data_IF_023994834614
#
_entry.id   IF_023994834614
#
_cell.length_a   1.000
_cell.length_b   1.000
_cell.length_c   1.000
_cell.angle_alpha   90.00
_cell.angle_beta   90.00
_cell.angle_gamma   90.00
#
_symmetry.space_group_name_H-M   'P 1'
#
loop_
_entity.id
_entity.type
_entity.pdbx_description
1 polymer ?
#
# COMPACT_ATOMS: atom_id res chain seq x y z
N UNK A 1 -21.64 1.70 -1.25
CA UNK A 1 -21.20 2.41 -0.08
C UNK A 1 -21.52 3.45 0.41
N UNK A 2 -21.60 3.76 1.33
CA UNK A 2 -22.18 4.86 2.20
C UNK A 2 -21.37 5.76 2.89
N UNK A 3 -21.81 7.09 3.50
CA UNK A 3 -20.70 7.49 4.36
C UNK A 3 -19.85 6.65 5.50
N UNK A 4 -20.76 5.74 6.11
CA UNK A 4 -20.31 4.95 7.28
C UNK A 4 -19.83 4.21 7.22
N UNK A 5 -19.82 3.13 5.98
CA UNK A 5 -18.66 2.19 5.21
C UNK A 5 -17.35 2.60 4.80
N UNK A 6 -17.54 4.24 3.77
CA UNK A 6 -16.09 4.77 4.01
C UNK A 6 -15.33 5.29 5.15
N UNK A 7 -16.27 5.79 6.64
CA UNK A 7 -15.60 5.93 7.55
C UNK A 7 -15.47 4.52 8.41
N UNK A 8 -15.71 3.63 8.04
CA UNK A 8 -15.22 1.86 8.52
C UNK A 8 -13.67 1.83 7.78
N UNK A 9 -13.90 1.95 6.61
CA UNK A 9 -12.76 1.83 5.98
C UNK A 9 -11.91 2.57 5.94
N UNK A 10 -12.07 3.68 5.68
CA UNK A 10 -10.86 4.65 6.51
C UNK A 10 -10.67 4.18 8.08
N UNK A 11 -11.01 3.78 9.01
CA UNK A 11 -10.44 3.75 10.08
C UNK A 11 -10.11 2.35 10.23
N UNK A 12 -10.30 1.51 9.14
CA UNK A 12 -9.50 -0.32 8.77
C UNK A 12 -7.63 0.21 7.86
N UNK A 13 -8.11 1.30 6.95
CA UNK A 13 -7.01 1.34 5.71
C UNK A 13 -5.68 2.20 6.75
N UNK A 14 -6.15 3.51 7.28
CA UNK A 14 -5.30 4.60 7.08
C UNK A 14 -4.07 4.69 8.26
N UNK A 15 -4.55 4.15 9.31
CA UNK A 15 -3.78 4.01 10.26
C UNK A 15 -2.56 2.94 10.30
N UNK A 16 -3.04 1.89 9.52
CA UNK A 16 -1.67 0.78 9.09
C UNK A 16 -0.87 1.12 8.18
N UNK A 17 -1.41 2.22 7.20
CA UNK A 17 -0.24 2.60 6.09
C UNK A 17 0.20 4.02 6.25
N UNK A 18 -0.22 4.86 7.02
CA UNK A 18 -0.41 6.46 6.85
C UNK A 18 0.27 6.65 8.41
N UNK A 19 0.36 6.16 9.30
CA UNK A 19 0.88 6.14 10.95
C UNK A 19 2.09 5.13 10.72
N UNK A 20 1.99 4.17 9.49
CA UNK A 20 3.33 3.59 9.13
C UNK A 20 4.46 4.50 8.62
N UNK A 21 3.67 5.64 7.62
CA UNK A 21 4.85 6.43 6.97
C UNK A 21 5.63 7.57 7.85
N UNK A 22 3.91 8.31 8.61
CA UNK A 22 4.08 9.35 9.23
C UNK A 22 4.11 9.58 10.73
N UNK A 23 3.84 8.73 11.67
CA UNK A 23 3.78 8.59 12.81
C UNK A 23 4.85 7.28 13.34
N UNK A 24 5.60 8.04 14.60
CA UNK A 24 6.63 7.17 15.02
C UNK A 24 5.69 6.37 15.79
N UNK A 25 4.00 6.00 15.76
CA UNK A 25 3.39 4.89 16.90
C UNK A 25 2.77 4.24 15.76
N UNK A 26 2.84 3.28 15.43
CA UNK A 26 2.20 1.93 14.59
C UNK A 26 1.30 1.50 15.89
N UNK A 27 -0.37 2.08 15.36
CA UNK A 27 -1.39 1.24 15.87
C UNK A 27 -1.25 0.08 15.47
N UNK A 28 -1.73 -1.28 16.27
CA UNK A 28 -2.03 -2.63 15.67
C UNK A 28 -2.81 -2.53 14.81
N UNK A 29 -3.21 -3.08 13.51
CA UNK A 29 -3.69 -2.70 12.73
C UNK A 29 -5.16 -3.59 12.88
N UNK A 30 -5.11 -4.52 13.63
CA UNK A 30 -6.20 -5.58 14.16
C UNK A 30 -7.13 -4.53 15.40
N UNK A 31 -7.90 -3.83 14.41
CA UNK A 31 -9.16 -2.72 15.55
C UNK A 31 -10.13 -3.60 15.73
N UNK A 32 -10.35 -3.65 17.15
CA UNK A 32 -12.16 -4.69 17.28
C UNK A 32 -13.25 -3.93 16.94
N UNK A 33 -14.02 -4.90 16.32
CA UNK A 33 -15.46 -3.70 15.56
C UNK A 33 -16.08 -3.09 17.28
N UNK A 34 -15.59 -2.87 18.36
CA UNK A 34 -15.97 -2.43 19.38
C UNK A 34 -15.12 -0.76 18.92
N UNK A 35 -14.03 -0.72 18.59
CA UNK A 35 -13.40 0.42 18.79
C UNK A 35 -14.00 0.94 17.67
N UNK A 36 -14.12 0.23 16.65
CA UNK A 36 -14.43 0.83 15.44
C UNK A 36 -15.68 1.55 15.40
N UNK A 37 -16.63 1.05 16.37
CA UNK A 37 -18.30 1.23 16.70
C UNK A 37 -18.12 2.81 17.38
N UNK A 38 -17.07 2.81 18.49
CA UNK A 38 -16.64 3.86 18.95
C UNK A 38 -16.43 5.11 17.99
N UNK A 39 -16.03 4.82 16.60
CA UNK A 39 -15.40 6.29 16.17
C UNK A 39 -16.29 6.44 14.94
N UNK A 40 -17.35 5.51 14.69
CA UNK A 40 -18.08 5.81 13.76
C UNK A 40 -19.68 6.14 14.01
N UNK A 41 -19.90 6.32 15.51
CA UNK A 41 -20.83 6.29 15.92
C UNK A 41 -22.25 5.07 16.14
N UNK A 42 -21.97 4.11 15.65
CA UNK A 42 -22.68 2.67 15.69
C UNK A 42 -22.49 1.89 16.67
N UNK A 43 -23.36 0.69 16.85
CA UNK A 43 -23.34 -0.26 17.91
C UNK A 43 -22.32 -1.54 16.83
N UNK A 44 -21.36 -1.87 17.79
CA UNK A 44 -20.60 -2.94 17.65
C UNK A 44 -21.00 -4.33 16.46
N UNK A 45 -22.74 -4.47 16.99
CA UNK A 45 -23.40 -5.78 16.22
C UNK A 45 -23.29 -4.75 14.63
N UNK A 46 -23.97 -3.36 15.09
CA UNK A 46 -23.78 -2.94 13.40
C UNK A 46 -22.84 -2.55 12.59
N UNK A 47 -21.59 -2.65 13.21
CA UNK A 47 -19.96 -2.61 12.86
C UNK A 47 -20.41 -3.76 12.05
N UNK A 48 -19.89 -5.07 12.78
CA UNK A 48 -19.77 -6.34 12.32
C UNK A 48 -21.11 -7.26 11.24
N UNK A 49 -22.10 -6.13 11.18
CA UNK A 49 -22.89 -6.16 10.06
C UNK A 49 -22.64 -5.42 9.01
N UNK A 50 -21.94 -4.20 8.71
CA UNK A 50 -21.63 -3.57 7.85
C UNK A 50 -20.52 -4.83 7.16
N UNK A 51 -18.81 -4.94 7.82
CA UNK A 51 -17.92 -5.58 7.71
C UNK A 51 -18.14 -6.70 6.24
N UNK A 52 -20.05 -7.20 7.13
CA UNK A 52 -19.60 -8.71 6.44
C UNK A 52 -20.50 -8.45 5.26
N UNK A 53 -21.23 -7.05 5.00
CA UNK A 53 -21.87 -6.51 3.95
C UNK A 53 -20.42 -6.13 3.00
N UNK A 54 -19.54 -5.33 3.44
CA UNK A 54 -18.41 -5.40 2.74
C UNK A 54 -17.47 -6.58 2.08
N UNK A 55 -17.76 -7.19 2.82
CA UNK A 55 -16.60 -8.86 2.49
C UNK A 55 -17.71 -9.27 1.05
N UNK A 56 -18.73 -10.05 1.66
CA UNK A 56 -19.99 -10.01 0.29
C UNK A 56 -20.47 -9.81 -0.49
N UNK A 57 -19.83 -8.39 -0.98
CA UNK A 57 -19.45 -7.51 -1.84
C UNK A 57 -18.33 -7.33 -2.72
N UNK A 58 -17.32 -8.19 -2.20
CA UNK A 58 -15.97 -8.39 -2.58
C UNK A 58 -15.40 -6.79 -2.42
N UNK A 59 -15.55 -5.45 -1.39
CA UNK A 59 -14.97 -4.82 -1.25
C UNK A 59 -14.11 -4.37 -0.06
N UNK A 60 -13.73 -5.77 0.58
CA UNK A 60 -13.04 -5.93 2.06
C UNK A 60 -12.48 -7.13 1.54
N UNK A 61 -11.60 -7.91 0.75
CA UNK A 61 -11.12 -9.27 1.03
C UNK A 61 -10.36 -9.82 1.65
N UNK A 62 -9.89 -8.99 2.72
CA UNK A 62 -9.35 -9.08 3.76
C UNK A 62 -7.77 -8.25 4.63
N UNK A 63 -6.73 -9.11 5.05
CA UNK A 63 -5.69 -8.25 5.41
C UNK A 63 -4.44 -8.76 4.55
N UNK A 64 -3.65 -8.13 4.09
CA UNK A 64 -2.33 -9.11 3.87
C UNK A 64 -1.35 -7.98 4.57
N UNK A 65 0.09 -8.64 4.73
CA UNK A 65 1.00 -8.58 5.54
C UNK A 65 1.70 -8.55 4.56
N UNK A 66 3.17 -7.14 4.28
CA UNK A 66 3.83 -6.56 3.49
C UNK A 66 4.93 -6.87 4.17
N UNK A 67 5.83 -7.47 3.42
CA UNK A 67 7.25 -7.33 4.47
C UNK A 67 8.32 -6.27 3.70
N UNK A 68 9.04 -5.26 4.44
CA UNK A 68 9.46 -4.46 3.77
C UNK A 68 11.12 -4.70 3.22
N UNK A 69 11.25 -4.31 1.95
CA UNK A 69 12.36 -4.88 0.92
C UNK A 69 13.50 -4.75 1.80
N UNK A 70 13.92 -4.01 2.13
CA UNK A 70 15.00 -3.11 2.76
C UNK A 70 15.33 -4.58 4.14
N UNK A 71 14.53 -5.06 4.93
CA UNK A 71 15.04 -6.18 6.00
C UNK A 71 15.86 -7.35 4.93
N UNK A 72 15.63 -7.46 3.25
CA UNK A 72 16.25 -8.36 2.87
C UNK A 72 17.78 -7.50 1.97
N UNK A 73 17.75 -6.54 2.55
CA UNK A 73 19.12 -5.53 1.70
C UNK A 73 18.47 -5.37 0.03
N UNK A 74 17.35 -5.38 -0.28
CA UNK A 74 16.98 -4.82 -1.38
C UNK A 74 15.73 -3.73 -1.51
N UNK A 75 15.74 -2.70 -2.41
CA UNK A 75 15.32 -1.60 -3.05
C UNK A 75 14.37 -1.68 -3.85
N UNK A 76 12.95 -1.52 -4.05
CA UNK A 76 12.01 -0.95 -5.06
C UNK A 76 12.29 0.18 -6.22
N UNK A 77 11.50 -0.38 -7.19
CA UNK A 77 11.54 0.58 -8.52
C UNK A 77 10.58 0.14 -9.13
N UNK A 78 9.98 0.97 -9.74
CA UNK A 78 9.01 1.32 -10.14
C UNK A 78 8.83 1.76 -12.03
N UNK A 79 8.30 0.49 -12.79
CA UNK A 79 8.37 1.06 -14.25
C UNK A 79 6.69 1.00 -14.48
N UNK A 80 6.66 1.51 -16.10
CA UNK A 80 5.17 1.45 -16.49
C UNK A 80 5.42 1.21 -17.48
N UNK A 81 4.39 0.35 -17.99
CA UNK A 81 4.02 -0.85 -19.58
C UNK A 81 2.84 0.08 -20.22
N UNK A 82 2.89 0.69 -21.08
CA UNK A 82 1.66 1.55 -21.77
C UNK A 82 0.82 0.57 -22.36
N UNK A 83 -0.49 0.55 -21.99
CA UNK A 83 -1.34 -0.34 -22.28
C UNK A 83 -2.24 0.41 -23.78
N UNK A 84 -2.11 0.03 -25.12
CA UNK A 84 -3.20 0.63 -26.01
C UNK A 84 -4.13 -0.04 -25.87
N UNK A 85 -4.64 -1.08 -25.87
CA UNK A 85 -5.78 -2.28 -25.81
C UNK A 85 -5.94 -2.48 -24.28
N UNK A 86 -7.52 -1.85 -24.11
CA UNK A 86 -7.84 -2.63 -22.33
C UNK A 86 -7.76 -3.89 -22.64
N UNK A 87 -7.69 -4.90 -23.25
CA UNK A 87 -7.37 -6.24 -23.34
C UNK A 87 -6.42 -6.80 -23.07
N UNK A 88 -5.36 -6.11 -23.50
CA UNK A 88 -3.97 -6.00 -22.94
C UNK A 88 -3.57 -6.55 -21.39
N UNK A 89 -4.04 -6.10 -20.39
CA UNK A 89 -3.95 -5.62 -19.03
C UNK A 89 -3.80 -6.42 -18.04
N UNK A 90 -4.87 -7.55 -18.74
CA UNK A 90 -5.41 -8.96 -17.57
C UNK A 90 -4.20 -9.81 -17.62
N UNK A 91 -4.13 -10.23 -19.18
CA UNK A 91 -2.58 -11.19 -19.69
C UNK A 91 -1.66 -10.60 -19.07
N UNK A 92 -1.46 -9.58 -19.62
CA UNK A 92 0.08 -8.78 -18.59
C UNK A 92 0.08 -8.99 -16.88
N UNK A 93 -1.01 -8.81 -16.71
CA UNK A 93 -0.99 -9.10 -14.80
C UNK A 93 -0.66 -10.37 -14.80
N UNK A 94 -0.83 -11.21 -15.35
CA UNK A 94 -0.81 -12.47 -15.49
C UNK A 94 0.64 -13.13 -15.70
N UNK A 95 1.37 -12.73 -16.69
CA UNK A 95 2.48 -13.44 -16.83
C UNK A 95 3.05 -12.16 -16.25
N UNK A 96 3.56 -11.61 -15.25
CA UNK A 96 3.99 -10.62 -14.42
C UNK A 96 4.52 -11.80 -13.28
N UNK A 97 3.57 -12.28 -13.08
CA UNK A 97 3.91 -13.62 -11.95
C UNK A 97 5.33 -14.58 -12.19
N UNK A 98 5.41 -14.54 -13.53
CA UNK A 98 6.86 -15.44 -14.11
C UNK A 98 8.05 -14.61 -13.80
N UNK A 99 7.92 -13.28 -14.09
CA UNK A 99 8.75 -12.23 -13.84
C UNK A 99 9.59 -12.23 -12.27
N UNK A 100 10.61 -12.49 -12.10
CA UNK A 100 11.21 -13.32 -10.51
C UNK A 100 11.62 -11.87 -10.31
N UNK A 101 10.97 -11.06 -8.81
CA UNK A 101 10.99 -10.46 -8.29
C UNK A 101 10.35 -9.01 -8.84
N UNK A 102 9.35 -9.50 -9.48
CA UNK A 102 8.09 -8.52 -9.47
C UNK A 102 7.11 -8.78 -8.09
N UNK A 103 7.06 -7.72 -7.62
CA UNK A 103 6.07 -7.59 -5.78
C UNK A 103 4.81 -7.00 -6.19
N UNK A 104 4.15 -6.44 -7.12
CA UNK A 104 2.92 -5.63 -7.57
C UNK A 104 3.08 -5.29 -8.76
N UNK A 105 1.98 -5.39 -9.21
CA UNK A 105 1.41 -4.56 -10.18
C UNK A 105 0.07 -4.24 -9.84
N UNK A 106 -0.37 -3.37 -10.91
CA UNK A 106 -1.43 -2.26 -10.87
C UNK A 106 -1.79 -1.67 -12.55
N UNK A 107 -2.96 -2.41 -13.13
CA UNK A 107 -3.73 -1.43 -14.27
C UNK A 107 -4.04 0.23 -13.81
N UNK A 108 -3.32 0.80 -14.46
CA UNK A 108 -4.09 2.45 -14.00
C UNK A 108 -3.98 3.24 -15.06
N UNK A 109 -5.05 4.19 -15.03
CA UNK A 109 -5.78 5.16 -16.40
C UNK A 109 -5.56 6.17 -15.68
N UNK A 110 -5.03 6.90 -15.80
CA UNK A 110 -4.57 8.37 -15.73
C UNK A 110 -5.29 9.25 -16.48
N UNK A 111 -5.26 10.62 -16.71
CA UNK A 111 -5.30 12.13 -17.46
C UNK A 111 -4.78 11.54 -18.78
N UNK A 112 -3.65 10.78 -18.90
CA UNK A 112 -2.71 11.15 -20.53
C UNK A 112 -3.09 9.89 -20.98
N UNK A 113 -3.05 8.62 -20.14
CA UNK A 113 -2.92 7.19 -20.79
C UNK A 113 -3.12 6.02 -19.70
N UNK A 114 -3.12 4.67 -19.85
CA UNK A 114 -3.30 3.53 -19.35
C UNK A 114 -2.14 2.92 -19.31
N UNK A 115 -1.79 2.31 -18.35
CA UNK A 115 -0.58 1.36 -18.08
C UNK A 115 -1.08 0.51 -17.18
N UNK A 116 0.03 -0.34 -17.21
CA UNK A 116 0.31 -1.37 -16.30
C UNK A 116 1.59 -0.93 -15.08
N UNK A 117 1.69 -0.60 -14.06
CA UNK A 117 2.62 0.16 -13.01
C UNK A 117 2.94 -1.19 -12.46
N UNK A 118 4.21 -1.27 -12.61
CA UNK A 118 4.81 -2.63 -12.07
C UNK A 118 5.94 -2.51 -10.97
N UNK A 119 5.85 -2.97 -9.73
CA UNK A 119 6.80 -2.78 -8.39
C UNK A 119 7.65 -4.08 -8.66
N UNK A 120 9.32 -3.77 -8.58
CA UNK A 120 10.09 -4.60 -8.81
C UNK A 120 11.36 -4.88 -8.07
N UNK A 121 11.38 -5.66 -7.56
CA UNK A 121 13.55 -5.22 -6.86
C UNK A 121 14.13 -4.97 -7.72
N UNK A 122 14.97 -4.06 -7.44
CA UNK A 122 16.61 -3.86 -8.22
C UNK A 122 17.50 -4.78 -7.61
N UNK A 123 18.08 -4.74 -8.43
CA UNK A 123 19.05 -5.63 -8.32
C UNK A 123 20.22 -3.99 -8.49
N UNK A 124 21.22 -4.21 -7.05
CA UNK A 124 22.03 -3.20 -6.90
C UNK A 124 22.98 -3.20 -7.70
N UNK A 125 23.84 -2.18 -7.97
CA UNK A 125 24.05 -1.01 -8.71
C UNK A 125 24.61 -1.19 -10.79
N UNK A 126 24.11 -2.04 -11.36
CA UNK A 126 24.77 -2.38 -12.30
C UNK A 126 23.69 -2.18 -13.58
N UNK A 127 23.90 -1.17 -14.34
CA UNK A 127 23.02 -0.17 -15.18
C UNK A 127 22.81 -1.07 -16.17
N UNK A 128 22.29 -2.36 -16.24
CA UNK A 128 21.30 -3.55 -17.11
C UNK A 128 20.25 -4.01 -16.44
N UNK A 129 19.34 -3.72 -15.65
CA UNK A 129 18.23 -4.58 -15.21
C UNK A 129 18.09 -4.86 -15.65
N UNK A 130 18.03 -6.77 -15.27
CA UNK A 130 17.40 -7.96 -16.63
C UNK A 130 16.21 -8.06 -16.42
N UNK A 131 15.72 -7.35 -15.00
CA UNK A 131 14.11 -7.53 -15.26
C UNK A 131 13.46 -6.32 -15.89
N UNK A 132 14.05 -5.14 -16.04
CA UNK A 132 13.32 -4.11 -17.27
C UNK A 132 13.54 -4.74 -18.64
N UNK A 133 15.15 -5.23 -18.89
CA UNK A 133 14.47 -6.32 -20.19
C UNK A 133 13.67 -6.90 -20.43
N UNK A 134 13.37 -7.95 -19.42
CA UNK A 134 12.34 -9.01 -19.51
C UNK A 134 10.71 -8.14 -19.74
N UNK A 135 10.70 -7.06 -18.59
CA UNK A 135 9.69 -6.04 -18.25
C UNK A 135 9.22 -5.71 -20.31
N UNK A 136 10.02 -5.14 -20.57
CA UNK A 136 10.08 -5.14 -22.34
C UNK A 136 10.05 -6.07 -23.36
N UNK A 137 10.03 -7.03 -23.14
CA UNK A 137 9.49 -8.19 -23.59
C UNK A 137 8.47 -8.43 -23.55
N UNK A 138 7.63 -8.53 -22.40
CA UNK A 138 6.28 -8.46 -21.77
C UNK A 138 5.06 -7.51 -22.47
N UNK A 139 6.11 -6.22 -22.73
CA UNK A 139 5.39 -5.03 -23.51
C UNK A 139 4.64 -5.14 -24.00
N UNK A 140 3.07 -5.00 -25.06
CA UNK A 140 2.63 -5.19 -26.04
C UNK A 140 3.37 -4.06 -26.49
N UNK A 141 3.31 -3.04 -26.54
CA UNK A 141 4.29 -2.38 -27.21
C UNK A 141 5.67 -2.19 -27.33
N UNK A 142 6.52 -3.18 -26.98
CA UNK A 142 7.97 -3.03 -26.77
C UNK A 142 8.63 -1.98 -25.69
N UNK A 143 7.53 -1.20 -25.21
CA UNK A 143 7.97 0.59 -24.22
C UNK A 143 7.42 0.06 -22.69
N UNK A 144 8.48 0.58 -22.12
CA UNK A 144 9.07 0.30 -20.56
C UNK A 144 9.01 1.96 -20.30
N UNK A 145 8.14 2.63 -19.80
CA UNK A 145 8.65 3.87 -19.24
C UNK A 145 9.09 3.70 -17.73
N UNK A 146 10.60 4.06 -17.62
CA UNK A 146 10.84 4.11 -16.46
C UNK A 146 12.08 3.18 -16.46
N UNK A 147 12.90 2.24 -15.30
CA UNK A 147 12.53 2.19 -13.91
C UNK A 147 12.86 3.37 -13.34
N UNK A 148 12.30 4.26 -12.54
CA UNK A 148 12.47 5.00 -11.45
C UNK A 148 12.47 4.31 -10.05
N UNK A 149 13.27 4.73 -8.84
CA UNK A 149 13.13 4.76 -7.43
C UNK A 149 11.92 4.66 -7.10
N UNK A 150 11.46 3.43 -6.27
CA UNK A 150 10.29 3.65 -5.46
C UNK A 150 10.90 3.56 -3.85
N UNK A 151 10.76 4.84 -3.24
CA UNK A 151 11.04 4.76 -1.93
C UNK A 151 10.64 4.45 -0.75
N UNK A 152 11.02 3.61 -0.12
CA UNK A 152 10.54 3.11 1.13
C UNK A 152 11.48 3.02 2.59
N UNK A 153 10.69 3.61 3.37
CA UNK A 153 11.48 3.55 4.51
C UNK A 153 12.68 2.29 4.93
N UNK A 154 13.75 2.30 5.16
CA UNK A 154 14.63 1.60 5.53
C UNK A 154 14.19 0.71 7.11
N UNK A 155 14.19 -0.37 6.98
CA UNK A 155 13.80 -0.99 8.19
C UNK A 155 15.08 -0.43 9.27
N UNK A 156 14.97 0.38 10.41
CA UNK A 156 15.81 0.27 11.32
C UNK A 156 16.52 -0.25 12.03
N UNK A 157 16.08 -2.27 11.35
CA UNK A 157 16.98 -2.95 12.81
C UNK A 157 17.54 -3.80 11.97
N UNK A 158 18.62 -5.06 12.88
CA UNK A 158 18.55 -6.44 12.13
C UNK A 158 17.39 -7.09 13.28
N UNK A 159 16.74 -8.12 12.31
CA UNK A 159 16.16 -9.16 12.87
C UNK A 159 16.24 -10.15 13.17
N UNK A 160 15.67 -11.04 14.66
CA UNK A 160 16.46 -11.98 15.17
C UNK A 160 15.67 -13.06 14.40
N UNK A 161 16.20 -14.35 14.77
CA UNK A 161 15.41 -15.42 14.40
C UNK A 161 13.99 -15.87 14.40
N UNK A 162 13.79 -15.08 16.06
CA UNK A 162 12.02 -14.98 16.65
C UNK A 162 11.33 -14.02 15.67
N UNK A 163 12.19 -12.65 15.58
CA UNK A 163 11.32 -12.21 14.92
C UNK A 163 11.00 -12.47 13.02
N UNK A 164 11.69 -13.18 12.71
CA UNK A 164 11.72 -13.78 11.12
C UNK A 164 10.44 -14.60 11.00
N UNK A 165 10.32 -15.83 12.84
CA UNK A 165 9.04 -16.63 12.69
C UNK A 165 8.03 -16.02 12.77
N UNK A 166 7.57 -14.70 13.62
CA UNK A 166 6.91 -13.73 13.74
C UNK A 166 6.32 -13.30 12.27
N UNK A 167 7.36 -12.44 11.31
CA UNK A 167 7.10 -12.41 10.50
C UNK A 167 6.31 -13.18 9.50
N UNK A 168 7.07 -14.73 9.05
CA UNK A 168 6.41 -15.40 8.55
C UNK A 168 4.76 -15.45 9.30
N UNK A 169 4.35 -16.01 10.42
CA UNK A 169 3.20 -16.44 11.06
C UNK A 169 1.89 -15.45 10.91
N UNK A 170 2.75 -14.39 10.75
CA UNK A 170 1.77 -12.93 10.67
C UNK A 170 1.31 -12.75 9.10
N UNK A 171 2.33 -12.94 8.37
CA UNK A 171 2.52 -13.05 7.00
C UNK A 171 1.20 -14.19 6.41
N UNK A 172 1.93 -15.11 6.85
CA UNK A 172 0.56 -16.38 6.55
C UNK A 172 -0.58 -15.98 6.94
N UNK A 173 -0.73 -15.58 8.25
CA UNK A 173 -2.46 -15.28 8.78
C UNK A 173 -2.11 -13.81 9.52
N UNK A 174 -2.80 -12.80 8.47
CA UNK A 174 -2.67 -11.07 8.63
C UNK A 174 -3.43 -10.96 10.00
N UNK A 175 -4.64 -11.90 10.04
CA UNK A 175 -5.83 -11.57 11.02
C UNK A 175 -5.94 -12.55 11.88
N UNK A 176 -4.31 -12.92 12.34
CA UNK A 176 -4.17 -14.34 13.44
C UNK A 176 -4.54 -13.16 15.21
N UNK A 177 -4.87 -13.41 15.68
CA UNK A 177 -4.83 -13.18 17.13
C UNK A 177 -3.40 -13.44 17.66
N UNK A 178 -3.32 -12.53 18.85
CA UNK A 178 -1.81 -12.74 19.51
C UNK A 178 -1.88 -14.40 19.74
N UNK A 179 -2.86 -14.80 20.13
CA UNK A 179 -2.70 -16.23 21.06
C UNK A 179 -2.43 -16.98 20.16
N UNK A 180 -3.01 -17.00 18.69
CA UNK A 180 -2.49 -18.05 17.74
C UNK A 180 -1.47 -17.64 16.92
N UNK A 181 -0.42 -16.47 16.56
CA UNK A 181 0.77 -16.26 16.85
C UNK A 181 1.79 -16.65 17.22
N UNK A 182 1.13 -16.22 18.73
CA UNK A 182 2.12 -17.17 19.73
C UNK A 182 2.22 -19.01 19.32
N UNK A 183 1.26 -19.24 19.71
CA UNK A 183 1.37 -20.70 19.29
C UNK A 183 1.94 -21.17 18.35
N UNK A 184 1.65 -20.57 16.81
CA UNK A 184 2.52 -20.96 15.93
C UNK A 184 3.89 -20.94 16.13
N UNK A 185 4.44 -19.81 17.01
CA UNK A 185 6.14 -19.64 16.90
C UNK A 185 6.48 -20.36 18.47
N UNK A 186 5.44 -21.01 19.38
CA UNK A 186 5.69 -21.44 20.11
C UNK A 186 6.98 -20.79 21.40
N UNK A 187 5.73 -19.69 22.03
CA UNK A 187 6.09 -18.07 22.92
C UNK A 187 5.01 -17.95 23.85
N UNK A 188 4.97 -17.37 24.46
CA UNK A 188 4.22 -16.65 25.26
C UNK A 188 3.09 -15.60 24.75
N UNK A 189 1.86 -15.33 24.63
CA UNK A 189 1.23 -14.19 23.79
C UNK A 189 2.14 -12.86 24.04
N UNK A 190 2.78 -12.79 24.88
CA UNK A 190 2.82 -11.09 25.64
C UNK A 190 4.24 -11.35 24.72
N UNK A 191 5.33 -12.37 24.64
CA UNK A 191 6.83 -12.40 23.82
C UNK A 191 6.06 -12.05 22.05
N UNK A 192 4.97 -12.70 21.53
CA UNK A 192 4.91 -12.69 20.32
C UNK A 192 4.21 -11.07 20.10
N UNK A 193 3.13 -10.54 20.92
CA UNK A 193 2.86 -9.53 20.71
C UNK A 193 4.32 -8.29 20.82
N UNK A 194 4.90 -8.46 22.05
CA UNK A 194 6.01 -7.39 22.17
C UNK A 194 6.93 -7.59 20.52
N UNK A 195 7.10 -8.74 20.14
CA UNK A 195 7.82 -9.01 18.88
C UNK A 195 7.05 -8.61 17.34
N UNK A 196 5.96 -8.54 17.61
CA UNK A 196 4.98 -8.18 16.75
C UNK A 196 4.74 -6.57 16.41
N UNK A 197 4.69 -5.76 17.79
CA UNK A 197 4.62 -4.35 17.67
C UNK A 197 6.44 -3.72 17.25
N UNK A 198 7.41 -4.41 17.81
CA UNK A 198 8.97 -4.39 17.24
C UNK A 198 8.97 -3.97 15.67
N UNK A 199 8.48 -5.65 14.76
CA UNK A 199 8.17 -5.61 13.86
C UNK A 199 7.38 -4.33 12.77
N UNK A 200 6.28 -4.12 13.46
CA UNK A 200 5.39 -2.86 12.94
C UNK A 200 6.44 -1.52 13.33
N UNK A 201 7.00 -0.99 14.62
CA UNK A 201 7.31 -0.19 15.10
C UNK A 201 9.12 0.29 14.18
N UNK A 202 9.82 -0.95 14.08
CA UNK A 202 10.52 -0.63 13.07
C UNK A 202 10.55 -0.46 11.52
N UNK A 203 9.24 -0.73 11.10
CA UNK A 203 8.84 -1.21 9.32
C UNK A 203 9.33 -2.11 8.84
N UNK A 204 10.15 -3.45 9.63
CA UNK A 204 10.52 -4.33 8.85
C UNK A 204 9.02 -5.10 8.57
N UNK A 205 7.64 -4.63 8.53
CA UNK A 205 6.60 -5.43 7.93
C UNK A 205 5.26 -4.03 8.32
N UNK A 206 4.20 -4.18 7.44
CA UNK A 206 2.72 -3.81 7.59
C UNK A 206 2.18 -4.67 7.77
N UNK A 207 0.76 -4.13 7.70
CA UNK A 207 -0.86 -4.68 7.21
C UNK A 207 -1.19 -3.83 6.66
N UNK A 208 -1.87 -4.37 5.42
CA UNK A 208 -2.72 -3.51 4.69
C UNK A 208 -4.23 -4.05 4.30
N UNK A 209 -5.21 -3.54 4.04
CA UNK A 209 -6.34 -4.04 3.06
C UNK A 209 -6.30 -4.47 2.02
N UNK A 210 -6.52 -5.81 2.11
CA UNK A 210 -6.98 -6.15 0.95
C UNK A 210 -8.18 -5.87 -0.16
N UNK A 211 -8.46 -4.83 -0.96
CA UNK A 211 -9.91 -4.40 -1.41
C UNK A 211 -9.52 -5.28 -2.77
N UNK A 212 -10.75 -4.73 -3.78
CA UNK A 212 -11.04 -5.31 -4.98
C UNK A 212 -11.03 -3.54 -5.26
N UNK A 213 -10.13 -3.37 -6.33
CA UNK A 213 -10.41 -1.91 -7.23
C UNK A 213 -11.26 -1.94 -8.30
N UNK A 214 -11.97 -2.89 -9.06
CA UNK A 214 -12.98 -3.50 -9.46
C UNK A 214 -14.05 -2.97 -8.84
N UNK A 215 -14.46 -3.49 -7.94
CA UNK A 215 -16.06 -3.00 -6.99
C UNK A 215 -15.63 -1.45 -6.04
N UNK A 216 -14.75 -1.34 -5.67
CA UNK A 216 -14.60 -0.19 -5.35
C UNK A 216 -13.86 0.81 -6.25
N UNK A 217 -15.16 2.40 -6.71
CA UNK A 217 -14.58 3.17 -7.51
C UNK A 217 -13.95 4.08 -6.40
N UNK A 218 -12.95 3.87 -6.12
CA UNK A 218 -11.57 4.50 -5.96
C UNK A 218 -10.21 5.14 -6.72
N UNK A 219 -10.52 6.59 -6.98
CA UNK A 219 -8.94 7.08 -7.23
C UNK A 219 -8.19 7.35 -6.61
N UNK A 220 -6.90 7.49 -6.60
CA UNK A 220 -5.68 7.87 -6.21
C UNK A 220 -5.35 8.87 -6.27
N UNK A 221 -5.30 9.91 -5.70
CA UNK A 221 -5.08 11.44 -5.70
C UNK A 221 -3.59 11.54 -5.15
N UNK A 222 -2.87 12.18 -6.33
CA UNK A 222 -1.37 11.97 -5.94
C UNK A 222 -1.33 13.82 -5.86
N UNK A 223 -0.65 14.39 -5.10
CA UNK A 223 -0.58 15.84 -4.39
C UNK A 223 0.88 15.92 -4.84
N UNK A 224 1.87 16.97 -5.52
CA UNK A 224 3.00 17.28 -5.24
C UNK A 224 3.18 18.80 -4.24
N UNK A 225 3.57 18.93 -3.12
CA UNK A 225 3.82 20.15 -2.65
C UNK A 225 4.60 21.34 -3.67
N UNK A 226 4.55 22.41 -3.15
CA UNK A 226 5.39 23.31 -3.61
C UNK A 226 6.52 23.47 -2.31
N UNK A 227 7.68 24.23 -2.91
CA UNK A 227 8.95 24.21 -2.24
C UNK A 227 8.53 24.92 -0.93
N UNK A 228 8.83 24.39 0.29
CA UNK A 228 8.66 24.83 1.80
C UNK A 228 7.09 25.15 2.08
N UNK A 229 6.11 24.45 1.82
CA UNK A 229 4.74 24.05 1.62
C UNK A 229 4.75 23.08 3.39
N UNK A 230 4.06 23.46 3.80
CA UNK A 230 3.90 22.51 5.23
C UNK A 230 2.74 21.48 5.26
N UNK A 231 3.25 20.46 4.80
CA UNK A 231 2.41 19.21 4.57
C UNK A 231 1.06 18.89 5.30
N UNK A 232 1.44 18.76 6.86
CA UNK A 232 -0.10 19.22 7.91
C UNK A 232 -0.87 20.32 7.58
N UNK A 233 -0.67 21.27 7.34
CA UNK A 233 -1.70 22.35 6.35
C UNK A 233 -2.03 21.88 5.27
N UNK A 234 -1.68 21.50 4.03
CA UNK A 234 -1.92 20.79 3.53
C UNK A 234 -3.61 20.21 3.61
N UNK A 235 -2.88 18.61 4.38
CA UNK A 235 -3.48 17.57 4.85
C UNK A 235 -4.77 17.91 5.97
N UNK A 236 -4.73 19.24 6.22
CA UNK A 236 -5.90 19.82 7.24
C UNK A 236 -6.83 19.99 5.91
N UNK A 237 -6.60 21.35 4.73
CA UNK A 237 -6.78 21.11 3.94
C UNK A 237 -7.80 20.54 3.24
N UNK A 238 -7.41 19.59 2.84
CA UNK A 238 -7.50 18.15 2.33
C UNK A 238 -8.83 17.77 2.63
N UNK A 239 -8.69 17.61 4.16
CA UNK A 239 -9.70 16.93 4.75
C UNK A 239 -11.44 17.58 5.05
N UNK A 240 -11.12 19.08 4.43
CA UNK A 240 -11.87 19.80 4.48
C UNK A 240 -12.62 19.48 2.70
N UNK A 241 -12.24 19.14 1.76
CA UNK A 241 -12.72 19.22 0.51
C UNK A 241 -12.72 17.50 0.04
N UNK A 242 -12.11 16.81 0.64
CA UNK A 242 -12.51 14.97 0.45
C UNK A 242 -12.73 14.65 2.06
N UNK A 243 -13.61 14.91 2.48
CA UNK A 243 -14.12 14.11 3.63
C UNK A 243 -14.12 12.86 4.06
N UNK A 244 -14.16 11.99 2.73
CA UNK A 244 -13.58 10.47 2.67
C UNK A 244 -12.27 10.35 2.02
N UNK A 245 -11.08 11.28 3.10
CA UNK A 245 -9.72 10.95 2.69
C UNK A 245 -8.61 10.18 2.74
N UNK A 246 -8.53 9.11 2.26
CA UNK A 246 -7.61 7.98 3.41
C UNK A 246 -6.25 8.13 2.77
N UNK A 247 -5.49 8.47 3.31
CA UNK A 247 -3.66 9.08 3.19
C UNK A 247 -3.46 7.59 2.70
N UNK A 248 -2.34 7.45 1.63
CA UNK A 248 -1.60 5.94 1.81
C UNK A 248 0.33 6.43 1.51
N UNK A 249 0.18 7.78 1.78
CA UNK A 249 1.71 8.24 1.50
C UNK A 249 1.31 9.87 2.24
N UNK A 250 2.74 10.00 2.64
CA UNK A 250 3.00 11.31 3.35
C UNK A 250 4.43 11.61 3.26
N UNK A 251 5.11 12.47 3.20
CA UNK A 251 6.31 13.12 2.85
C UNK A 251 7.04 12.00 2.46
N UNK A 252 7.02 12.27 0.85
CA UNK A 252 8.23 11.75 0.12
C UNK A 252 8.29 9.75 -0.34
N UNK A 253 7.17 9.09 0.18
CA UNK A 253 6.67 8.08 -0.48
C UNK A 253 6.78 8.32 -2.25
N UNK A 254 7.97 7.68 -3.26
CA UNK A 254 8.08 7.43 -4.05
C UNK A 254 9.05 8.25 -4.58
N UNK A 255 9.39 9.95 -3.80
CA UNK A 255 10.81 10.44 -4.27
C UNK A 255 11.54 10.21 -3.63
N UNK A 256 12.53 10.63 -4.64
CA UNK A 256 14.18 10.24 -3.88
C UNK A 256 14.42 11.20 -2.42
N UNK A 257 15.37 10.40 -1.93
CA UNK A 257 15.87 11.12 -0.57
C UNK A 257 16.37 12.42 -0.67
N UNK A 258 16.23 13.38 -0.39
CA UNK A 258 16.78 14.78 -0.76
C UNK A 258 15.69 15.78 -1.53
N UNK A 259 14.93 15.09 -2.21
CA UNK A 259 13.80 15.76 -2.63
C UNK A 259 13.43 16.75 -1.68
N UNK A 260 13.32 18.04 -2.01
CA UNK A 260 12.78 19.10 -1.46
C UNK A 260 11.16 19.26 -1.54
N UNK A 261 10.84 18.65 -3.06
CA UNK A 261 9.23 17.99 -2.81
C UNK A 261 8.45 17.06 -1.96
N UNK A 262 7.81 17.98 -1.46
CA UNK A 262 6.87 16.86 -0.77
C UNK A 262 5.64 16.34 -1.67
N UNK A 263 5.49 14.70 -1.24
CA UNK A 263 4.37 14.40 -1.80
C UNK A 263 3.35 13.71 -0.92
N UNK A 264 1.97 14.35 -1.71
CA UNK A 264 0.74 13.34 -0.76
C UNK A 264 -0.20 13.08 -1.88
N UNK A 265 -0.10 11.55 -1.06
CA UNK A 265 -0.85 10.39 -1.81
C UNK A 265 -2.35 9.81 -0.45
N UNK A 266 -3.13 9.89 -1.20
CA UNK A 266 -4.48 9.63 -0.60
C UNK A 266 -5.91 8.83 -1.96
N UNK A 267 -6.73 8.05 -1.60
CA UNK A 267 -7.52 7.25 -2.16
C UNK A 267 -9.04 8.27 -1.75
N UNK A 268 -9.87 8.44 -2.57
CA UNK A 268 -11.10 9.74 -2.49
C UNK A 268 -11.99 8.43 -3.52
N UNK A 269 -13.31 8.37 -3.06
CA UNK A 269 -14.45 8.32 -3.80
C UNK A 269 -14.36 8.78 -5.09
N UNK A 270 -14.82 7.95 -6.17
CA UNK A 270 -14.52 7.73 -7.40
C UNK A 270 -15.77 7.74 -8.61
N UNK A 271 -17.12 7.54 -7.27
CA UNK A 271 -18.52 6.89 -7.93
C UNK A 271 -18.92 8.72 -8.30
N UNK A 272 -19.10 9.11 -8.29
CA UNK A 272 -19.15 10.55 -9.19
C UNK A 272 -18.43 11.47 -9.65
N UNK A 273 -17.92 11.32 -11.25
CA UNK A 273 -16.71 11.98 -11.72
C UNK A 273 -16.63 12.99 -11.69
N UNK A 274 -18.17 13.92 -11.71
CA UNK A 274 -18.09 15.59 -11.61
C UNK A 274 -17.42 15.97 -10.19
N UNK A 275 -17.86 15.20 -9.03
CA UNK A 275 -17.87 15.40 -7.91
C UNK A 275 -16.01 15.23 -7.52
N UNK A 276 -15.44 14.28 -8.25
CA UNK A 276 -14.03 13.84 -7.98
C UNK A 276 -13.14 15.23 -8.86
N UNK A 277 -13.84 15.73 -9.99
CA UNK A 277 -12.82 16.50 -10.43
C UNK A 277 -13.24 18.07 -9.99
N UNK A 278 -14.10 18.04 -9.47
CA UNK A 278 -14.51 19.73 -8.66
C UNK A 278 -13.44 19.70 -7.35
N UNK A 279 -13.45 18.21 -6.48
CA UNK A 279 -12.59 17.77 -5.84
C UNK A 279 -11.15 18.27 -6.35
N UNK A 280 -10.68 17.74 -7.67
CA UNK A 280 -9.24 17.98 -7.70
C UNK A 280 -8.99 19.80 -8.09
N UNK A 281 -9.75 20.13 -8.03
CA UNK A 281 -10.08 21.72 -8.75
C UNK A 281 -9.31 22.38 -7.74
N UNK A 282 -10.64 22.10 -6.34
CA UNK A 282 -10.45 22.40 -5.23
C UNK A 282 -9.12 22.18 -4.74
N UNK A 283 -8.50 21.19 -4.59
CA UNK A 283 -7.18 21.06 -4.05
C UNK A 283 -6.24 21.63 -4.56
N UNK A 284 -6.10 21.88 -6.12
CA UNK A 284 -5.35 22.89 -7.15
C UNK A 284 -5.26 24.19 -5.99
N UNK A 285 -6.34 24.35 -5.92
CA UNK A 285 -6.45 25.77 -5.18
C UNK A 285 -6.02 26.05 -3.72
N UNK A 286 -5.55 25.06 -2.90
CA UNK A 286 -4.74 25.42 -1.96
C UNK A 286 -3.50 25.96 -1.87
N UNK A 287 -3.41 26.89 -0.98
CA UNK A 287 -1.93 27.28 -0.93
C UNK A 287 -0.83 25.85 -0.63
N UNK A 288 0.30 25.80 -0.84
CA UNK A 288 1.35 25.27 -1.04
C UNK A 288 0.96 23.32 -1.79
N UNK A 289 -0.22 23.50 -3.02
CA UNK A 289 -0.31 22.62 -3.50
C UNK A 289 0.32 23.33 -5.13
N UNK A 290 1.34 22.37 -5.66
CA UNK A 290 2.02 22.07 -6.74
C UNK A 290 1.26 21.65 -8.17
N UNK A 291 1.01 20.88 -8.13
CA UNK A 291 -0.01 20.13 -8.72
C UNK A 291 -0.82 18.54 -8.15
N UNK A 292 -1.84 18.47 -8.49
CA UNK A 292 -2.60 17.49 -8.11
C UNK A 292 -2.83 16.26 -9.43
N UNK A 293 -3.24 15.62 -9.16
CA UNK A 293 -3.44 13.98 -10.36
C UNK A 293 -3.66 13.28 -9.72
N UNK A 294 -4.62 12.75 -10.85
CA UNK A 294 -5.77 11.50 -10.23
C UNK A 294 -5.56 10.01 -11.05
N UNK A 295 -5.72 9.06 -10.53
CA UNK A 295 -5.37 8.00 -11.13
C UNK A 295 -6.08 6.67 -10.63
N UNK A 296 -6.75 6.43 -12.08
CA UNK A 296 -7.96 5.44 -11.57
C UNK A 296 -7.04 3.54 -11.28
N UNK A 297 -7.17 3.12 -10.60
CA UNK A 297 -6.83 1.13 -10.51
C UNK A 297 -7.84 0.20 -10.91
N UNK A 298 -7.83 -0.26 -11.81
CA UNK A 298 -8.64 -0.83 -12.92
C UNK A 298 -8.38 -2.02 -12.40
N UNK A 299 -7.48 -2.77 -12.10
CA UNK A 299 -6.94 -4.06 -11.58
C UNK A 299 -5.43 -4.15 -10.92
N UNK A 300 -5.46 -5.32 -10.11
CA UNK A 300 -4.28 -5.31 -9.24
C UNK A 300 -3.61 -6.55 -9.15
N UNK A 301 -2.15 -6.96 -9.15
CA UNK A 301 -2.12 -7.95 -8.62
C UNK A 301 -0.71 -8.15 -7.23
N UNK A 302 -0.97 -9.35 -6.77
CA UNK A 302 0.51 -9.22 -5.71
C UNK A 302 1.25 -10.33 -6.20
N UNK A 303 2.55 -10.24 -6.07
CA UNK A 303 3.53 -11.48 -6.76
C UNK A 303 4.64 -11.89 -5.10
N UNK A 304 4.02 -12.89 -4.61
CA UNK A 304 4.22 -13.18 -3.32
C UNK A 304 5.63 -14.01 -3.41
N UNK A 305 6.00 -14.78 -4.43
CA UNK A 305 6.99 -15.49 -4.47
C UNK A 305 8.58 -14.75 -4.03
N UNK A 306 8.90 -13.81 -4.75
CA UNK A 306 10.27 -13.42 -4.15
C UNK A 306 10.75 -13.27 -2.69
N UNK A 307 9.32 -12.56 -2.28
CA UNK A 307 9.64 -12.40 -0.56
C UNK A 307 9.70 -13.62 0.50
N UNK A 308 8.60 -14.62 -0.15
CA UNK A 308 8.49 -15.78 0.38
C UNK A 308 9.87 -16.86 0.30
N UNK A 309 10.42 -16.65 -0.94
CA UNK A 309 12.05 -17.08 -0.93
C UNK A 309 13.12 -16.59 -0.10
N UNK A 310 13.01 -14.78 -0.45
CA UNK A 310 13.77 -14.01 0.93
C UNK A 310 13.24 -14.73 2.47
N UNK A 311 12.38 -14.51 2.50
CA UNK A 311 11.90 -14.75 3.82
C UNK A 311 12.43 -16.56 4.20
N UNK A 312 12.15 -17.44 3.14
CA UNK A 312 12.14 -18.97 3.74
C UNK A 312 13.80 -19.01 3.70
N UNK A 313 14.88 -18.25 3.05
CA UNK A 313 16.41 -18.26 3.23
C UNK A 313 16.26 -17.54 4.67
N UNK A 314 16.18 -16.54 5.00
CA UNK A 314 16.72 -15.85 6.39
C UNK A 314 16.17 -16.87 7.44
N UNK A 315 14.86 -17.62 7.24
CA UNK A 315 14.52 -18.78 8.18
C UNK A 315 15.41 -19.63 8.28
N UNK A 316 16.15 -20.09 7.28
CA UNK A 316 17.38 -21.55 7.44
C UNK A 316 18.79 -20.64 8.11
N UNK A 317 19.18 -19.40 7.58
CA UNK A 317 20.23 -19.10 8.11
C UNK A 317 20.39 -18.28 9.69
N UNK A 318 19.73 -18.45 9.61
CA UNK A 318 19.44 -18.06 10.98
C UNK A 318 19.05 -18.77 12.32
N UNK A 319 19.93 -19.78 12.37
CA UNK A 319 20.08 -20.97 12.81
C UNK A 319 21.39 -21.06 13.68
#
# INVERSE_FOLDING_TARGET
>A
MDDIDYAIFRYLSPDGQVRFWASRRVVDPRVSAGEIAAQVGLSEAGVRARLRTLRDQGFLRGRETWLNPSIFGASIVVAEIPIRDPGDAPPLLRELALVEGVVFARDILDERDRAVRVYYVADVPSGTDRRTALLRRLAPTGQVRGPTPYWIPPCARTLTRLDWRIARAFRDRPEASQAELAKAVHVSPKTAALRLHRLLDTRACWSALSSSSEEMPLALLSIVLREGAEPRTVLRALASIHPVWMPIAEDGMGSSPGSSVGVLAGLVPAEAPAALEQGVRRTLAIDGVASARRTFALGSASYPQWTDEQLAAKLRTAG
#
